data_IF_701118880688
#
_entry.id   IF_701118880688
#
_cell.length_a   1.000
_cell.length_b   1.000
_cell.length_c   1.000
_cell.angle_alpha   90.00
_cell.angle_beta   90.00
_cell.angle_gamma   90.00
#
_symmetry.space_group_name_H-M   'P 1'
#
loop_
_entity.id
_entity.type
_entity.pdbx_description
1 polymer ?
#
# COMPACT_ATOMS: atom_id res chain seq x y z
N UNK A 1 -40.69 16.51 28.33
CA UNK A 1 -39.84 16.48 28.86
C UNK A 1 -39.40 15.66 30.05
N UNK A 2 -39.20 14.67 30.18
CA UNK A 2 -38.67 13.49 31.65
C UNK A 2 -37.74 13.25 31.54
N UNK A 3 -36.45 13.51 30.36
CA UNK A 3 -35.32 12.40 29.76
C UNK A 3 -34.36 12.95 30.36
N UNK A 4 -34.05 14.32 30.94
CA UNK A 4 -32.77 15.41 31.16
C UNK A 4 -32.87 15.56 32.73
N UNK A 5 -33.75 15.32 33.53
CA UNK A 5 -33.66 15.11 35.13
C UNK A 5 -33.30 13.56 35.83
N UNK A 6 -33.20 12.50 34.82
CA UNK A 6 -32.62 10.81 35.15
C UNK A 6 -31.50 10.91 34.92
N UNK A 7 -30.69 12.08 34.07
CA UNK A 7 -29.47 12.23 33.40
C UNK A 7 -29.02 13.11 34.60
N UNK A 8 -29.13 14.16 34.49
CA UNK A 8 -28.66 14.74 35.74
C UNK A 8 -28.85 14.25 37.31
N UNK A 9 -29.86 13.40 37.67
CA UNK A 9 -29.55 12.07 38.86
C UNK A 9 -28.40 11.18 38.96
N UNK A 10 -27.91 10.89 37.68
CA UNK A 10 -27.23 9.72 37.26
C UNK A 10 -25.78 10.31 37.56
N UNK A 11 -25.66 11.53 36.66
CA UNK A 11 -24.64 12.43 37.02
C UNK A 11 -24.28 12.90 38.52
N UNK A 12 -24.96 13.15 39.27
CA UNK A 12 -24.75 13.88 40.49
C UNK A 12 -24.46 12.53 41.24
N UNK A 13 -25.45 11.31 40.93
CA UNK A 13 -24.98 10.04 41.89
C UNK A 13 -23.11 9.95 41.58
N UNK A 14 -22.68 10.32 40.49
CA UNK A 14 -21.70 9.92 40.04
C UNK A 14 -20.81 10.40 40.70
N UNK A 15 -20.70 11.45 40.78
CA UNK A 15 -19.93 12.76 41.37
C UNK A 15 -19.47 12.81 42.94
N UNK A 16 -20.80 12.38 43.75
CA UNK A 16 -20.88 11.45 45.01
C UNK A 16 -20.00 10.15 45.04
N UNK A 17 -19.90 9.32 44.21
CA UNK A 17 -18.89 8.11 44.63
C UNK A 17 -17.56 8.79 44.26
N UNK A 18 -17.51 9.47 43.25
CA UNK A 18 -15.92 10.14 43.07
C UNK A 18 -15.75 10.79 44.16
N UNK A 19 -16.04 11.77 44.95
CA UNK A 19 -15.88 12.60 46.06
C UNK A 19 -15.37 11.81 47.15
N UNK A 20 -15.80 10.36 47.40
CA UNK A 20 -15.68 9.16 48.19
C UNK A 20 -14.60 8.53 48.08
N UNK A 21 -14.20 8.78 47.12
CA UNK A 21 -12.76 7.51 46.11
C UNK A 21 -11.85 8.63 46.26
N UNK A 22 -10.81 7.49 47.42
CA UNK A 22 -9.63 8.30 48.13
C UNK A 22 -8.77 8.75 47.36
N UNK A 23 -8.62 7.85 45.94
CA UNK A 23 -7.73 7.99 44.64
C UNK A 23 -8.25 9.57 44.09
N UNK A 24 -9.21 9.88 44.16
CA UNK A 24 -9.50 11.08 43.26
C UNK A 24 -9.29 12.30 44.44
N UNK A 25 -10.04 12.15 45.66
CA UNK A 25 -9.14 13.25 46.69
C UNK A 25 -7.89 13.32 46.71
N UNK A 26 -6.87 12.32 46.67
CA UNK A 26 -5.50 12.17 46.61
C UNK A 26 -4.85 13.51 44.84
N UNK A 27 -5.86 13.07 43.66
CA UNK A 27 -5.54 13.81 42.51
C UNK A 27 -6.07 14.62 42.99
N UNK A 28 -7.30 15.43 43.33
CA UNK A 28 -7.73 16.42 43.90
C UNK A 28 -6.72 17.59 44.34
N UNK A 29 -6.64 16.87 45.25
CA UNK A 29 -4.96 17.67 46.85
C UNK A 29 -4.24 17.98 45.76
N UNK A 30 -3.61 17.42 45.25
CA UNK A 30 -2.45 17.56 43.76
C UNK A 30 -2.83 18.48 42.86
N UNK A 31 -3.83 18.27 42.02
CA UNK A 31 -4.08 19.51 41.42
C UNK A 31 -4.20 20.70 42.00
N UNK A 32 -4.74 20.80 43.08
CA UNK A 32 -4.88 22.29 44.16
C UNK A 32 -3.84 22.77 44.34
N UNK A 33 -2.93 21.73 44.49
CA UNK A 33 -1.18 22.29 44.94
C UNK A 33 -0.66 22.60 43.37
N UNK A 34 -0.82 22.05 42.66
CA UNK A 34 -0.09 22.73 41.06
C UNK A 34 -0.91 23.78 40.87
N UNK A 35 -2.09 24.14 40.73
CA UNK A 35 -2.67 25.62 40.45
C UNK A 35 -2.17 26.54 40.81
N UNK A 36 -1.75 26.27 42.19
CA UNK A 36 -1.56 27.18 43.43
C UNK A 36 0.18 27.35 43.09
N UNK A 37 0.89 27.00 42.48
CA UNK A 37 2.67 27.10 42.57
C UNK A 37 2.10 28.53 41.01
N UNK A 38 3.04 29.11 41.31
CA UNK A 38 3.47 30.53 40.33
C UNK A 38 3.72 29.81 38.90
N UNK A 39 3.38 30.55 37.88
CA UNK A 39 3.42 30.13 36.44
C UNK A 39 4.67 29.45 35.79
N UNK A 40 5.93 30.15 36.77
CA UNK A 40 7.30 29.96 35.57
C UNK A 40 7.99 28.59 36.70
N UNK A 41 6.96 28.07 37.82
CA UNK A 41 7.76 26.81 38.73
C UNK A 41 7.56 25.44 37.86
N UNK A 42 8.56 24.62 37.69
CA UNK A 42 9.34 23.62 36.95
C UNK A 42 8.29 22.47 37.42
N UNK A 43 7.72 22.56 38.56
CA UNK A 43 6.59 21.19 38.94
C UNK A 43 5.25 21.65 38.07
N UNK A 44 5.44 22.77 37.92
CA UNK A 44 3.49 23.02 37.20
C UNK A 44 3.79 22.73 35.83
N UNK A 45 4.76 23.73 35.24
CA UNK A 45 5.48 23.31 33.96
C UNK A 45 5.08 21.70 33.94
N UNK A 46 6.04 20.81 34.43
CA UNK A 46 5.89 19.80 33.81
C UNK A 46 4.36 18.77 33.84
N UNK A 47 4.00 19.13 35.13
CA UNK A 47 2.57 18.52 35.36
C UNK A 47 1.30 18.86 34.47
N UNK A 48 1.74 20.34 33.63
CA UNK A 48 0.43 20.64 32.72
C UNK A 48 1.00 19.96 31.61
N UNK A 49 2.21 20.15 31.33
CA UNK A 49 2.36 19.27 29.88
C UNK A 49 2.46 17.90 30.00
N UNK A 50 2.79 17.33 30.99
CA UNK A 50 1.98 15.77 31.34
C UNK A 50 0.23 15.26 30.93
N UNK A 51 -0.07 16.64 31.86
CA UNK A 51 -1.74 16.43 31.62
C UNK A 51 -2.20 16.39 31.00
N UNK A 52 -2.08 17.54 29.63
CA UNK A 52 -1.95 17.74 28.72
C UNK A 52 -1.90 16.44 27.79
N UNK A 53 -0.57 16.21 27.97
CA UNK A 53 -0.02 15.26 26.86
C UNK A 53 -1.12 13.54 27.04
N UNK A 54 -1.06 13.37 28.60
CA UNK A 54 -2.28 12.39 28.60
C UNK A 54 -3.64 12.10 28.11
N UNK A 55 -4.27 13.87 28.39
CA UNK A 55 -5.79 13.88 27.74
C UNK A 55 -5.61 13.75 26.42
N UNK A 56 -4.27 14.17 25.52
CA UNK A 56 -4.52 13.94 24.03
C UNK A 56 -4.48 12.35 23.38
N UNK A 57 -3.30 12.12 24.53
CA UNK A 57 -3.14 10.89 24.06
C UNK A 57 -4.51 9.65 24.32
N UNK A 58 -5.17 9.69 25.33
CA UNK A 58 -6.34 9.34 25.13
C UNK A 58 -7.47 9.27 24.54
N UNK A 59 -7.72 10.52 24.41
CA UNK A 59 -8.58 11.25 22.73
C UNK A 59 -8.03 10.41 21.46
N UNK A 60 -7.06 10.73 21.27
CA UNK A 60 -6.39 10.06 19.71
C UNK A 60 -6.41 8.83 20.17
N UNK A 61 -6.04 7.83 20.94
CA UNK A 61 -6.38 6.50 21.41
C UNK A 61 -7.81 5.48 21.10
N UNK A 62 -8.45 6.38 21.37
CA UNK A 62 -10.18 6.38 21.45
C UNK A 62 -10.42 6.17 20.16
N UNK A 63 -10.13 7.47 19.49
CA UNK A 63 -10.53 7.68 18.29
C UNK A 63 -10.07 6.64 17.39
N UNK A 64 -8.50 6.13 17.60
CA UNK A 64 -7.86 5.28 16.30
C UNK A 64 -8.36 3.56 16.68
N UNK A 65 -8.77 3.75 17.76
CA UNK A 65 -9.49 2.09 18.21
C UNK A 65 -11.32 2.25 17.35
N UNK A 66 -11.62 3.43 17.61
CA UNK A 66 -13.37 3.36 17.20
C UNK A 66 -13.07 3.02 15.47
N UNK A 67 -12.18 3.92 14.80
CA UNK A 67 -11.99 4.48 13.66
C UNK A 67 -11.36 2.77 12.87
N UNK A 68 -10.76 1.85 13.66
CA UNK A 68 -9.68 1.00 12.92
C UNK A 68 -10.93 0.25 12.03
N UNK A 69 -11.85 -0.19 12.34
CA UNK A 69 -12.78 -1.18 11.53
C UNK A 69 -13.14 -0.73 10.36
N UNK A 70 -13.66 0.73 10.07
CA UNK A 70 -13.86 1.29 8.88
C UNK A 70 -12.25 1.68 8.05
N UNK A 71 -11.16 1.99 9.09
CA UNK A 71 -10.14 1.69 7.94
C UNK A 71 -9.39 0.40 7.52
N UNK A 72 -9.39 -0.49 8.10
CA UNK A 72 -9.75 -1.71 7.36
C UNK A 72 -10.45 -2.12 6.54
N UNK A 73 -11.67 -1.92 6.61
CA UNK A 73 -12.41 -2.23 5.50
C UNK A 73 -12.67 -1.38 4.06
N UNK A 74 -12.21 0.42 4.58
CA UNK A 74 -12.02 0.93 3.29
C UNK A 74 -10.57 0.80 2.55
N UNK A 75 -9.56 0.04 3.63
CA UNK A 75 -8.37 -0.20 2.80
C UNK A 75 -8.43 -1.48 2.00
N UNK A 76 -9.68 -2.51 2.11
CA UNK A 76 -9.58 -3.49 0.77
C UNK A 76 -10.65 -3.18 -0.05
N UNK A 77 -10.99 -1.96 0.01
CA UNK A 77 -12.36 -1.55 -1.07
C UNK A 77 -11.26 -0.70 -1.61
N UNK A 78 -9.89 0.27 -1.12
CA UNK A 78 -9.26 1.08 -2.19
C UNK A 78 -8.45 -0.15 -2.74
N UNK A 79 -8.10 -1.00 -2.03
CA UNK A 79 -6.93 -2.37 -2.84
C UNK A 79 -7.98 -2.69 -4.09
N UNK A 80 -9.30 -3.10 -4.02
CA UNK A 80 -10.01 -3.64 -4.88
C UNK A 80 -9.80 -2.68 -6.37
N UNK A 81 -10.19 -1.33 -5.80
CA UNK A 81 -9.97 -0.02 -6.74
C UNK A 81 -8.93 -0.22 -7.48
N UNK A 82 -7.92 -0.03 -6.85
CA UNK A 82 -6.78 -0.08 -7.51
C UNK A 82 -6.58 -1.30 -8.24
N UNK A 83 -6.93 -2.57 -8.00
CA UNK A 83 -6.46 -4.02 -8.98
C UNK A 83 -7.66 -3.86 -10.24
N UNK A 84 -8.94 -2.96 -10.28
CA UNK A 84 -9.72 -2.85 -11.14
C UNK A 84 -9.29 -1.50 -11.81
N UNK A 85 -9.27 -0.82 -11.41
CA UNK A 85 -8.36 0.69 -12.22
C UNK A 85 -7.57 0.03 -13.40
N UNK A 86 -6.26 -1.07 -12.73
CA UNK A 86 -4.98 -1.28 -13.22
C UNK A 86 -5.66 -2.22 -14.22
N UNK A 87 -6.82 -2.99 -14.28
CA UNK A 87 -7.31 -3.46 -15.32
C UNK A 87 -8.24 -2.87 -16.31
N UNK A 88 -8.24 -1.42 -16.20
CA UNK A 88 -8.95 -0.98 -16.86
C UNK A 88 -10.72 -1.17 -17.33
N UNK A 89 -10.56 -1.64 -15.88
CA UNK A 89 -12.25 -1.71 -15.55
C UNK A 89 -12.86 -1.21 -14.67
N UNK A 90 -12.45 -0.02 -14.21
CA UNK A 90 -12.75 0.75 -13.34
C UNK A 90 -13.48 2.13 -14.39
N UNK A 91 -15.43 2.25 -14.16
CA UNK A 91 -15.79 3.10 -14.89
C UNK A 91 -16.67 4.50 -13.96
N UNK A 92 -17.23 5.24 -14.04
CA UNK A 92 -17.66 6.50 -13.20
C UNK A 92 -19.09 5.28 -12.95
N UNK A 93 -19.49 5.20 -11.70
CA UNK A 93 -20.63 4.30 -10.76
C UNK A 93 -20.70 2.65 -11.23
N UNK A 94 -19.10 2.57 -10.74
CA UNK A 94 -18.84 0.89 -11.36
C UNK A 94 -19.46 0.52 -9.70
N UNK A 95 -19.73 -0.39 -9.50
CA UNK A 95 -19.65 -1.47 -8.21
C UNK A 95 -18.80 -2.11 -7.61
N UNK A 96 -17.54 -1.62 -7.39
CA UNK A 96 -16.48 -2.17 -6.90
C UNK A 96 -16.29 -3.52 -6.81
N UNK A 97 -17.52 -4.04 -5.55
CA UNK A 97 -17.29 -4.83 -4.90
C UNK A 97 -17.48 -6.30 -6.19
N UNK A 98 -18.70 -5.72 -6.68
CA UNK A 98 -19.52 -6.79 -7.97
C UNK A 98 -18.77 -6.85 -9.13
N UNK A 99 -18.27 -5.72 -9.70
CA UNK A 99 -16.93 -5.46 -10.54
C UNK A 99 -15.33 -6.85 -9.95
N UNK A 100 -15.19 -6.63 -9.28
CA UNK A 100 -13.95 -7.05 -8.48
C UNK A 100 -14.22 -8.98 -8.49
N UNK A 101 -15.49 -9.16 -7.91
CA UNK A 101 -16.03 -10.68 -7.63
C UNK A 101 -16.53 -11.71 -9.36
N UNK A 102 -16.45 -10.74 -10.02
CA UNK A 102 -17.48 -10.93 -11.44
C UNK A 102 -15.99 -10.98 -12.46
N UNK A 103 -14.91 -10.51 -12.01
CA UNK A 103 -13.96 -10.49 -13.40
C UNK A 103 -12.60 -10.53 -12.92
N UNK A 104 -12.31 -10.46 -11.82
CA UNK A 104 -10.83 -10.66 -11.32
C UNK A 104 -10.81 -12.07 -9.82
N UNK A 105 -10.14 -12.90 -10.76
CA UNK A 105 -9.81 -14.10 -9.82
C UNK A 105 -8.37 -14.09 -9.18
N UNK A 106 -8.29 -13.87 -7.86
CA UNK A 106 -6.66 -13.26 -7.24
C UNK A 106 -6.61 -15.39 -7.13
N UNK A 107 -4.77 -15.15 -7.12
CA UNK A 107 -4.45 -16.48 -7.23
C UNK A 107 -3.20 -16.54 -6.12
N UNK A 108 -2.45 -17.48 -6.37
CA UNK A 108 -1.16 -17.60 -5.07
C UNK A 108 -0.11 -18.01 -5.96
N UNK A 109 1.06 -17.26 -6.17
CA UNK A 109 1.91 -18.27 -6.98
C UNK A 109 3.35 -18.32 -5.98
N UNK A 110 4.09 -19.42 -5.93
CA UNK A 110 5.36 -20.02 -5.28
C UNK A 110 6.58 -18.87 -5.93
N UNK A 111 7.29 -18.07 -5.86
CA UNK A 111 8.03 -17.49 -6.27
C UNK A 111 9.37 -17.76 -6.95
N UNK A 112 9.23 -19.06 -6.36
CA UNK A 112 10.38 -19.59 -7.02
C UNK A 112 10.31 -20.50 -7.71
N UNK A 113 9.19 -21.58 -8.48
CA UNK A 113 8.87 -22.17 -9.23
C UNK A 113 7.87 -21.91 -9.89
N UNK A 114 6.77 -19.93 -9.83
CA UNK A 114 6.59 -19.78 -10.68
C UNK A 114 4.83 -20.64 -10.87
N UNK A 115 4.51 -21.76 -9.78
CA UNK A 115 3.70 -22.76 -10.08
C UNK A 115 2.51 -21.88 -8.70
N UNK A 116 1.22 -22.42 -9.21
CA UNK A 116 0.09 -21.86 -8.36
C UNK A 116 -0.18 -22.90 -7.04
N UNK A 117 -0.08 -21.92 -5.83
CA UNK A 117 -0.28 -22.61 -4.40
C UNK A 117 -1.72 -22.55 -3.62
N UNK A 118 -2.21 -23.89 -4.10
CA UNK A 118 -3.69 -24.10 -4.07
C UNK A 118 -4.33 -24.68 -2.30
N UNK A 119 -3.07 -24.77 -1.36
CA UNK A 119 -3.36 -25.41 -0.23
C UNK A 119 -3.40 -24.31 0.51
N UNK A 120 -3.22 -23.28 0.29
CA UNK A 120 -3.64 -21.60 1.17
C UNK A 120 -4.88 -20.93 0.79
N UNK A 121 -5.65 -20.30 1.86
CA UNK A 121 -6.69 -19.45 1.44
C UNK A 121 -6.15 -17.91 0.76
N UNK A 122 -6.57 -17.79 -0.12
CA UNK A 122 -5.90 -16.57 -1.28
C UNK A 122 -7.09 -15.76 -0.27
N UNK A 123 -7.85 -15.74 -0.17
CA UNK A 123 -8.46 -14.24 0.77
C UNK A 123 -8.02 -13.94 2.28
N UNK A 124 -7.61 -14.80 3.09
CA UNK A 124 -6.71 -14.60 4.16
C UNK A 124 -5.50 -13.80 4.23
N UNK A 125 -4.48 -14.46 2.57
CA UNK A 125 -3.05 -14.39 2.24
C UNK A 125 -2.85 -12.52 2.38
N UNK A 126 -2.52 -12.25 2.91
CA UNK A 126 -1.21 -10.96 3.24
C UNK A 126 0.21 -10.80 3.09
N UNK A 127 0.45 -10.47 1.58
CA UNK A 127 1.51 -10.77 1.04
C UNK A 127 2.51 -9.30 1.88
N UNK A 128 2.52 -8.66 2.30
CA UNK A 128 3.36 -7.67 2.99
C UNK A 128 3.80 -7.92 4.16
N UNK A 129 2.55 -8.90 5.21
CA UNK A 129 2.67 -9.03 6.21
C UNK A 129 4.21 -10.24 6.08
N UNK A 130 3.65 -11.79 4.96
CA UNK A 130 4.63 -12.28 4.66
C UNK A 130 5.73 -12.23 4.31
N UNK A 131 5.84 -10.74 3.85
CA UNK A 131 7.50 -10.73 3.67
C UNK A 131 8.25 -9.96 4.59
N UNK A 132 7.37 -9.94 5.93
CA UNK A 132 8.09 -9.35 7.24
C UNK A 132 8.27 -10.19 7.98
N UNK A 133 7.67 -11.59 7.84
CA UNK A 133 8.00 -12.88 8.30
C UNK A 133 9.26 -13.66 7.90
N UNK A 134 10.40 -13.90 8.71
CA UNK A 134 11.58 -14.33 8.32
C UNK A 134 11.24 -15.77 8.41
N UNK A 135 9.66 -16.95 9.11
CA UNK A 135 9.37 -18.01 8.02
C UNK A 135 8.90 -17.94 6.54
N UNK A 136 8.27 -16.96 6.43
CA UNK A 136 7.43 -16.63 5.45
C UNK A 136 8.14 -16.10 3.91
N UNK A 137 9.17 -15.17 4.05
CA UNK A 137 9.90 -14.63 3.35
C UNK A 137 11.51 -14.95 2.70
N UNK A 138 12.16 -14.54 1.97
CA UNK A 138 13.43 -14.76 1.05
C UNK A 138 14.07 -13.50 1.32
N UNK A 139 15.49 -13.22 2.06
CA UNK A 139 16.06 -12.19 2.32
C UNK A 139 16.88 -12.24 0.89
N UNK A 140 17.22 -10.93 0.65
CA UNK A 140 17.53 -10.67 -0.38
C UNK A 140 18.88 -10.45 -0.62
N UNK A 141 19.95 -10.76 -1.40
CA UNK A 141 21.50 -10.75 -0.87
C UNK A 141 21.46 -9.22 -2.11
N UNK A 142 22.15 -8.28 -1.24
CA UNK A 142 22.17 -6.66 -1.60
C UNK A 142 22.83 -6.64 -2.71
N UNK A 143 23.92 -7.18 -3.47
CA UNK A 143 23.83 -7.26 -5.09
C UNK A 143 23.00 -8.02 -5.88
N UNK A 144 22.08 -8.41 -5.54
CA UNK A 144 20.48 -8.87 -6.29
C UNK A 144 19.49 -8.16 -5.77
N UNK A 145 19.37 -6.82 -4.93
CA UNK A 145 18.28 -6.05 -4.04
C UNK A 145 18.05 -4.77 -5.32
N UNK A 146 17.90 -4.56 -6.26
CA UNK A 146 18.09 -3.88 -7.22
C UNK A 146 16.62 -2.92 -6.69
N UNK A 147 15.32 -3.43 -6.06
CA UNK A 147 14.56 -2.55 -5.78
C UNK A 147 14.56 -2.15 -4.11
N UNK A 148 15.90 -2.18 -3.67
CA UNK A 148 15.76 -2.01 -2.58
C UNK A 148 14.91 -2.42 -1.39
N UNK A 149 14.23 -3.51 -1.52
CA UNK A 149 13.45 -4.36 -0.40
C UNK A 149 14.00 -4.78 0.22
N UNK A 150 14.61 -5.44 0.61
CA UNK A 150 15.46 -6.47 1.50
C UNK A 150 14.88 -7.74 1.42
N UNK A 151 13.58 -8.04 1.61
CA UNK A 151 12.72 -9.58 1.56
C UNK A 151 11.85 -9.02 0.64
N UNK A 152 11.42 -10.75 0.36
CA UNK A 152 10.14 -10.64 -0.80
C UNK A 152 9.84 -11.43 0.37
N UNK A 153 8.50 -12.31 0.15
CA UNK A 153 7.45 -13.09 0.35
C UNK A 153 7.55 -13.98 -0.57
N UNK A 154 7.78 -15.62 -0.08
CA UNK A 154 7.99 -16.58 -0.67
C UNK A 154 6.76 -16.79 -1.80
N UNK A 155 5.53 -16.84 -1.54
CA UNK A 155 4.39 -16.65 -2.22
C UNK A 155 3.96 -15.47 -2.97
N UNK A 156 3.55 -14.90 -4.05
CA UNK A 156 2.80 -13.98 -4.45
C UNK A 156 1.24 -13.89 -4.59
N UNK A 157 0.45 -13.17 -4.06
CA UNK A 157 -0.82 -12.63 -4.79
C UNK A 157 -0.95 -12.37 -6.30
N UNK A 158 -1.21 -12.68 -7.22
CA UNK A 158 -1.50 -12.34 -8.55
C UNK A 158 -2.75 -12.19 -8.47
N UNK A 159 -3.22 -11.00 -9.87
CA UNK A 159 -4.74 -10.95 -10.33
C UNK A 159 -4.62 -11.54 -11.38
N UNK A 160 -5.81 -11.89 -11.75
CA UNK A 160 -6.04 -12.69 -13.49
C UNK A 160 -7.42 -11.96 -13.84
N UNK A 161 -7.80 -10.98 -14.78
CA UNK A 161 -8.88 -10.98 -15.35
C UNK A 161 -9.23 -11.54 -16.02
N UNK A 162 -10.40 -12.00 -16.34
CA UNK A 162 -11.04 -13.14 -16.86
C UNK A 162 -12.05 -12.51 -18.11
N UNK A 163 -12.39 -12.48 -19.03
CA UNK A 163 -13.56 -12.53 -20.41
C UNK A 163 -13.51 -13.77 -20.96
N UNK A 164 -14.78 -14.21 -21.07
CA UNK A 164 -15.13 -15.19 -21.61
C UNK A 164 -14.81 -16.75 -20.98
N UNK A 165 -14.20 -16.39 -19.70
CA UNK A 165 -13.53 -18.10 -19.65
C UNK A 165 -12.02 -17.58 -19.78
N UNK A 166 -11.67 -16.97 -20.38
CA UNK A 166 -9.81 -16.82 -21.13
C UNK A 166 -9.20 -15.75 -20.05
N UNK A 167 -7.76 -15.88 -19.58
CA UNK A 167 -7.26 -14.70 -19.46
C UNK A 167 -7.07 -13.84 -20.30
N UNK A 168 -7.59 -12.57 -20.01
CA UNK A 168 -7.40 -10.99 -20.74
C UNK A 168 -6.10 -10.65 -20.40
N UNK A 169 -5.65 -10.28 -18.89
CA UNK A 169 -4.65 -10.02 -18.37
C UNK A 169 -4.27 -10.06 -16.91
N UNK A 170 -2.83 -9.95 -16.60
CA UNK A 170 -2.31 -10.08 -15.30
C UNK A 170 -2.00 -9.04 -14.39
N UNK A 171 -2.30 -8.77 -13.40
CA UNK A 171 -2.31 -7.86 -12.46
C UNK A 171 -1.01 -8.57 -11.18
N UNK A 172 0.38 -7.98 -11.42
CA UNK A 172 1.40 -8.65 -10.71
C UNK A 172 1.50 -7.16 -9.67
N UNK A 173 1.65 -7.76 -8.49
CA UNK A 173 1.86 -6.45 -6.92
C UNK A 173 3.95 -5.76 -7.56
N UNK A 174 3.64 -5.17 -7.41
CA UNK A 174 5.28 -4.87 -7.75
C UNK A 174 6.01 -3.35 -6.49
N UNK A 175 6.76 -3.58 -6.04
CA UNK A 175 6.83 -2.63 -4.91
C UNK A 175 8.61 -2.15 -5.08
N UNK A 176 8.96 -1.18 -4.78
CA UNK A 176 10.45 -0.91 -4.66
C UNK A 176 10.11 0.60 -4.27
N UNK A 177 11.95 0.56 -3.10
CA UNK A 177 12.33 2.34 -2.89
C UNK A 177 12.31 3.12 -3.94
N UNK A 178 11.57 4.07 -3.92
CA UNK A 178 11.80 5.64 -4.72
C UNK A 178 13.06 6.47 -4.18
N UNK A 179 12.14 7.36 -3.98
CA UNK A 179 13.11 8.67 -3.01
C UNK A 179 12.90 8.48 -1.68
N UNK A 180 11.80 8.34 -1.52
CA UNK A 180 11.50 8.90 0.45
C UNK A 180 10.76 8.01 0.74
N UNK A 181 10.08 7.06 0.14
CA UNK A 181 8.89 5.66 0.43
C UNK A 181 9.95 4.27 -0.26
N UNK A 182 9.63 3.28 0.46
CA UNK A 182 8.75 2.44 -0.96
C UNK A 182 7.25 2.52 -1.60
N UNK A 183 7.66 2.37 -2.83
CA UNK A 183 6.31 2.64 -3.30
C UNK A 183 5.46 1.39 -3.95
N UNK A 184 4.30 0.94 -3.38
CA UNK A 184 3.66 -0.17 -3.60
C UNK A 184 2.70 -0.02 -4.67
N UNK A 185 2.72 -0.72 -5.69
CA UNK A 185 2.11 -0.74 -7.04
C UNK A 185 1.26 -2.30 -7.52
N UNK A 186 0.60 -1.98 -8.75
CA UNK A 186 0.43 -2.94 -9.53
C UNK A 186 0.77 -2.48 -11.35
N UNK A 187 1.10 -3.89 -11.20
CA UNK A 187 1.60 -3.79 -12.73
C UNK A 187 0.74 -4.79 -13.61
N UNK A 188 -0.33 -4.22 -14.61
CA UNK A 188 -1.09 -4.99 -15.11
C UNK A 188 -0.53 -5.23 -16.77
N UNK A 189 -0.03 -6.94 -17.22
CA UNK A 189 0.09 -7.12 -18.39
C UNK A 189 -1.24 -8.10 -19.67
N UNK A 190 -0.65 -7.73 -20.75
CA UNK A 190 -1.87 -8.61 -21.42
C UNK A 190 -1.41 -10.18 -20.84
N UNK A 191 -2.38 -11.02 -21.82
CA UNK A 191 -1.99 -12.00 -21.38
C UNK A 191 -0.86 -13.09 -22.41
N UNK A 192 -0.20 -11.88 -22.83
CA UNK A 192 1.04 -12.52 -23.65
C UNK A 192 2.27 -11.84 -22.37
N UNK A 193 1.83 -11.72 -20.79
CA UNK A 193 2.99 -11.94 -19.81
C UNK A 193 4.23 -10.93 -20.44
N UNK A 194 4.19 -9.95 -21.20
CA UNK A 194 5.19 -8.86 -22.06
C UNK A 194 4.70 -7.81 -22.57
N UNK A 195 3.62 -7.67 -22.18
CA UNK A 195 3.01 -6.27 -23.19
C UNK A 195 2.31 -5.81 -21.87
N UNK A 196 2.65 -4.59 -21.55
CA UNK A 196 1.80 -3.82 -20.37
C UNK A 196 0.81 -3.10 -21.16
N UNK A 197 -0.04 -3.35 -20.07
CA UNK A 197 -1.49 -2.72 -20.25
C UNK A 197 -1.74 -1.36 -19.33
N UNK A 198 -1.20 -1.29 -18.17
CA UNK A 198 -1.21 -0.14 -17.27
C UNK A 198 -0.67 -0.48 -16.12
N UNK A 199 0.45 0.54 -15.57
CA UNK A 199 0.68 0.62 -13.96
C UNK A 199 -0.09 1.65 -13.06
N UNK A 200 0.07 1.08 -12.04
CA UNK A 200 -0.94 2.13 -10.69
C UNK A 200 0.26 1.69 -9.23
N UNK A 201 0.28 3.06 -8.84
CA UNK A 201 1.03 3.38 -7.75
C UNK A 201 0.18 3.67 -6.34
N UNK A 202 -0.37 2.96 -5.69
CA UNK A 202 -1.30 2.97 -4.43
C UNK A 202 -1.09 3.65 -3.01
N UNK A 203 0.46 3.47 -2.65
CA UNK A 203 0.92 3.63 -1.41
C UNK A 203 2.26 4.41 -1.72
N UNK A 204 2.73 5.45 -2.15
CA UNK A 204 3.88 6.30 -1.84
C UNK A 204 3.64 7.27 -1.04
N UNK A 205 5.31 7.94 -0.90
CA UNK A 205 5.19 9.13 -0.02
C UNK A 205 6.01 10.15 -0.50
N UNK A 206 6.23 9.31 -1.69
CA UNK A 206 7.20 10.65 -2.66
C UNK A 206 6.69 12.23 -2.77
N UNK A 207 7.28 12.74 -2.93
CA UNK A 207 7.35 14.48 -3.22
C UNK A 207 6.12 14.85 -4.39
N UNK A 208 4.75 15.55 -3.58
CA UNK A 208 3.81 15.88 -5.17
C UNK A 208 4.51 16.85 -6.17
N UNK A 209 4.01 16.84 -7.62
CA UNK A 209 4.62 17.50 -8.64
C UNK A 209 6.31 17.42 -8.83
N UNK A 210 6.85 16.25 -8.51
CA UNK A 210 8.14 15.45 -8.46
C UNK A 210 7.97 14.13 -8.53
N UNK A 211 8.32 13.17 -7.69
CA UNK A 211 8.73 11.93 -7.75
C UNK A 211 6.97 11.23 -7.36
N UNK A 212 5.92 12.27 -7.04
CA UNK A 212 4.75 11.97 -6.69
C UNK A 212 3.85 11.63 -8.19
N UNK A 213 4.29 12.20 -9.18
CA UNK A 213 3.58 12.22 -10.43
C UNK A 213 3.72 10.73 -10.68
N UNK A 214 4.09 9.68 -10.43
CA UNK A 214 4.47 8.42 -10.92
C UNK A 214 2.78 7.88 -10.63
N UNK A 215 1.37 8.70 -9.84
CA UNK A 215 0.25 8.29 -9.84
C UNK A 215 -0.23 9.43 -11.08
N UNK A 216 0.14 10.45 -11.50
CA UNK A 216 -0.41 11.02 -12.51
C UNK A 216 -0.96 9.91 -13.90
N UNK A 217 -2.69 10.16 -14.59
CA UNK A 217 -3.29 9.44 -15.29
C UNK A 217 -2.35 9.80 -16.46
N UNK A 218 -1.60 10.91 -17.16
CA UNK A 218 -1.42 11.33 -18.25
C UNK A 218 0.32 10.30 -18.29
N UNK A 219 0.41 9.94 -17.08
CA UNK A 219 2.40 9.41 -17.41
C UNK A 219 1.96 8.06 -17.26
N UNK A 220 1.00 7.65 -16.34
CA UNK A 220 0.70 6.21 -15.83
C UNK A 220 -0.17 5.73 -17.58
N UNK A 221 -0.89 6.75 -18.61
CA UNK A 221 -0.90 6.25 -20.33
C UNK A 221 0.02 5.80 -20.34
N UNK A 222 1.20 6.63 -20.52
CA UNK A 222 2.27 6.26 -21.12
C UNK A 222 3.18 5.21 -21.14
N UNK A 223 2.63 3.90 -20.54
CA UNK A 223 3.42 2.60 -19.93
C UNK A 223 2.47 1.80 -20.51
N UNK A 224 1.15 1.79 -21.54
CA UNK A 224 0.24 1.33 -22.51
C UNK A 224 0.81 0.86 -23.63
N UNK A 225 1.28 -0.54 -23.76
CA UNK A 225 2.04 -0.63 -25.02
C UNK A 225 3.19 -1.09 -24.72
N UNK A 226 3.76 -0.86 -23.90
CA UNK A 226 5.19 -0.90 -24.05
C UNK A 226 5.61 -2.47 -23.75
N UNK A 227 6.97 -2.94 -24.00
CA UNK A 227 6.90 -4.10 -23.79
C UNK A 227 8.05 -4.63 -22.71
N UNK A 228 7.92 -5.46 -21.61
CA UNK A 228 8.72 -5.58 -20.56
C UNK A 228 10.08 -6.55 -21.08
N UNK A 229 10.31 -7.23 -22.07
CA UNK A 229 11.64 -8.26 -22.16
C UNK A 229 11.39 -7.99 -23.88
N UNK A 230 13.39 -7.87 -24.32
CA UNK A 230 13.45 -8.14 -25.67
C UNK A 230 13.36 -9.15 -26.18
N UNK A 231 13.62 -9.56 -27.59
CA UNK A 231 12.93 -10.75 -28.23
C UNK A 231 14.29 -11.63 -27.31
N UNK A 232 15.29 -11.36 -26.54
CA UNK A 232 16.12 -12.64 -26.07
C UNK A 232 15.83 -12.56 -24.79
N UNK A 233 14.56 -12.54 -24.39
CA UNK A 233 14.51 -12.71 -22.92
C UNK A 233 14.93 -11.91 -21.36
N UNK A 234 15.64 -10.38 -22.53
CA UNK A 234 16.38 -9.78 -20.65
C UNK A 234 15.32 -8.56 -20.72
N UNK A 235 15.23 -8.66 -19.72
CA UNK A 235 14.05 -7.06 -19.43
C UNK A 235 14.90 -5.59 -19.58
N UNK A 236 14.09 -5.16 -20.68
CA UNK A 236 14.46 -3.98 -20.98
C UNK A 236 13.52 -2.23 -20.74
N UNK A 237 12.02 -2.74 -20.23
CA UNK A 237 11.50 -1.68 -19.94
C UNK A 237 12.37 -0.82 -18.88
N UNK A 238 12.27 0.13 -19.04
CA UNK A 238 12.68 1.12 -18.29
C UNK A 238 12.14 2.76 -18.31
N UNK A 239 12.13 3.46 -17.41
CA UNK A 239 12.26 4.87 -17.61
C UNK A 239 13.28 5.47 -18.07
N UNK A 240 13.48 6.68 -18.78
CA UNK A 240 14.68 7.30 -19.39
C UNK A 240 15.15 9.03 -18.95
N UNK A 241 15.65 9.55 -19.27
CA UNK A 241 15.86 10.99 -19.25
C UNK A 241 15.07 11.52 -20.01
N UNK A 242 13.92 12.63 -19.89
CA UNK A 242 13.17 13.20 -20.90
C UNK A 242 12.46 12.70 -20.84
N UNK A 243 11.72 12.99 -22.29
CA UNK A 243 10.75 12.62 -23.30
C UNK A 243 11.13 11.09 -23.87
N UNK A 244 10.81 10.02 -24.42
CA UNK A 244 10.53 8.96 -25.46
C UNK A 244 10.48 9.35 -27.19
N UNK A 245 11.71 9.42 -27.69
CA UNK A 245 11.41 9.59 -29.21
C UNK A 245 10.87 8.11 -29.75
N UNK A 246 8.96 8.41 -30.04
CA UNK A 246 8.60 7.16 -30.28
C UNK A 246 9.11 6.64 -32.16
N UNK A 247 10.38 7.69 -32.46
CA UNK A 247 10.82 7.18 -34.06
C UNK A 247 12.16 6.46 -33.71
N UNK A 248 13.10 6.14 -32.56
CA UNK A 248 13.89 5.26 -32.30
C UNK A 248 13.66 3.91 -32.26
N UNK A 249 14.13 3.28 -32.79
CA UNK A 249 14.22 1.70 -31.91
C UNK A 249 14.48 1.35 -30.71
N UNK A 250 13.92 0.20 -29.98
CA UNK A 250 13.96 0.30 -28.67
C UNK A 250 13.23 1.31 -28.00
N UNK A 251 12.14 2.05 -28.64
CA UNK A 251 11.37 2.86 -28.00
C UNK A 251 10.02 2.03 -27.52
N UNK A 252 9.71 1.05 -27.73
CA UNK A 252 8.88 0.39 -27.00
C UNK A 252 9.12 -0.08 -25.62
N UNK A 253 10.32 -0.45 -25.29
CA UNK A 253 11.08 -0.89 -24.21
C UNK A 253 11.51 0.62 -22.60
N UNK A 254 10.65 2.20 -23.25
CA UNK A 254 11.24 3.20 -22.59
C UNK A 254 10.07 4.03 -22.31
N UNK A 255 9.91 4.41 -21.13
CA UNK A 255 8.72 5.38 -20.46
C UNK A 255 9.42 6.39 -20.71
N UNK A 256 8.90 7.59 -20.33
CA UNK A 256 9.07 9.15 -19.99
C UNK A 256 9.72 9.09 -18.74
N UNK A 257 10.84 9.74 -18.20
CA UNK A 257 10.73 9.87 -16.85
C UNK A 257 10.29 11.12 -16.17
N UNK A 258 10.14 11.31 -14.65
CA UNK A 258 9.80 12.39 -14.21
C UNK A 258 10.69 13.39 -13.72
N UNK A 259 10.05 14.67 -14.71
CA UNK A 259 10.90 15.80 -14.66
C UNK A 259 10.75 15.81 -13.02
N UNK A 260 12.48 16.06 -13.02
CA UNK A 260 13.18 17.05 -11.45
C UNK A 260 13.07 15.80 -10.36
N UNK A 261 12.62 14.57 -10.96
CA UNK A 261 12.71 12.67 -10.09
C UNK A 261 13.26 12.17 -10.58
N UNK A 262 14.84 12.13 -10.74
CA UNK A 262 15.27 11.30 -11.48
C UNK A 262 15.58 10.05 -10.73
N UNK A 263 15.93 10.43 -9.14
CA UNK A 263 16.14 9.21 -8.55
C UNK A 263 14.74 8.06 -8.15
N UNK A 264 13.20 8.55 -7.97
CA UNK A 264 12.53 8.31 -7.91
C UNK A 264 11.93 7.30 -9.47
N UNK A 265 12.37 8.21 -10.49
CA UNK A 265 12.22 7.57 -12.11
C UNK A 265 13.35 6.29 -11.83
N UNK A 266 14.54 6.57 -11.62
CA UNK A 266 15.63 5.00 -11.28
C UNK A 266 14.88 4.05 -10.32
N UNK A 267 13.95 4.57 -9.39
CA UNK A 267 13.42 3.69 -8.23
C UNK A 267 12.34 2.54 -8.75
N UNK A 268 11.57 3.30 -10.06
CA UNK A 268 10.75 3.18 -10.65
C UNK A 268 11.16 1.97 -11.84
N UNK A 269 12.25 2.22 -12.65
CA UNK A 269 13.32 1.23 -13.34
C UNK A 269 13.86 -0.02 -13.04
N UNK A 270 14.20 0.25 -11.47
CA UNK A 270 15.25 -0.70 -10.51
C UNK A 270 13.50 -1.70 -10.22
N UNK A 271 12.64 -1.06 -9.61
CA UNK A 271 11.58 -1.95 -9.42
C UNK A 271 10.94 -2.92 -10.64
N UNK A 272 11.19 -2.21 -11.46
CA UNK A 272 10.68 -3.36 -12.97
C UNK A 272 11.63 -4.27 -13.28
N UNK A 273 12.75 -3.96 -13.19
CA UNK A 273 14.17 -5.08 -13.95
C UNK A 273 14.00 -5.71 -12.70
N UNK A 274 13.68 -5.70 -11.12
CA UNK A 274 13.28 -6.65 -10.19
C UNK A 274 12.64 -7.51 -9.93
N UNK A 275 11.04 -7.30 -10.08
CA UNK A 275 10.11 -8.14 -10.13
C UNK A 275 9.66 -8.43 -11.81
N UNK A 276 10.47 -8.08 -12.95
CA UNK A 276 9.98 -8.73 -14.04
C UNK A 276 11.21 -9.78 -14.21
N UNK A 277 12.13 -9.93 -13.54
CA UNK A 277 13.87 -10.92 -13.95
C UNK A 277 13.70 -12.11 -13.06
N UNK A 278 14.55 -13.41 -13.05
CA UNK A 278 14.43 -14.12 -12.35
C UNK A 278 14.41 -14.25 -10.59
N UNK A 279 14.42 -12.86 -10.07
CA UNK A 279 14.53 -12.66 -8.88
C UNK A 279 13.10 -12.34 -8.26
N UNK A 280 12.15 -12.27 -9.16
CA UNK A 280 10.55 -12.12 -9.07
C UNK A 280 10.13 -12.66 -10.23
N UNK A 281 9.09 -12.46 -11.10
CA UNK A 281 7.95 -13.03 -11.31
C UNK A 281 8.41 -13.75 -12.92
N UNK A 282 9.63 -13.36 -13.71
CA UNK A 282 10.07 -14.63 -14.94
C UNK A 282 9.64 -15.51 -14.91
N UNK A 283 10.00 -16.63 -14.12
CA UNK A 283 9.14 -18.06 -13.91
C UNK A 283 7.87 -18.35 -13.85
N UNK A 284 6.97 -17.34 -13.34
CA UNK A 284 5.80 -17.33 -13.60
C UNK A 284 5.40 -16.79 -14.64
N UNK A 285 5.88 -16.23 -15.10
CA UNK A 285 5.23 -15.25 -16.28
C UNK A 285 6.17 -16.46 -17.64
N UNK A 286 6.81 -16.89 -17.60
CA UNK A 286 7.25 -17.64 -18.68
C UNK A 286 6.49 -19.15 -18.69
N UNK A 287 5.91 -19.61 -17.98
CA UNK A 287 4.93 -20.79 -17.50
C UNK A 287 3.47 -20.15 -18.36
N UNK A 288 3.12 -18.94 -18.35
CA UNK A 288 1.81 -18.20 -18.86
C UNK A 288 2.25 -18.09 -20.50
N UNK A 289 3.54 -18.14 -20.80
CA UNK A 289 3.90 -17.88 -21.99
C UNK A 289 3.83 -19.33 -22.96
N UNK A 290 4.04 -19.98 -22.15
CA UNK A 290 4.82 -21.76 -22.51
C UNK A 290 2.91 -22.50 -22.65
N UNK A 291 2.41 -22.35 -21.78
CA UNK A 291 1.16 -23.00 -21.47
C UNK A 291 -0.64 -22.02 -22.12
N UNK A 292 -0.31 -20.68 -22.53
CA UNK A 292 -0.99 -20.12 -23.24
C UNK A 292 -1.00 -19.68 -24.95
#
# INVERSE_FOLDING_TARGET
MPNENKKCKHLAGLCEKLDKCEHYQKFAKYRDKVLALGNDSLEKTISVALSLCFVCAILVSISAVALKPLQVENKAMDMKKNILDVAGLLEDGTNIHQAFEEQIEAKLVDMETGDYVEDRDVTAYDQRKAAKDATQNIVIPRDKDLASIKAKAKIAKVYLVKEGGAVKSIILPVHGYGLWSTMYGFLALDADGQTVQSINFYDQAETPGLGGEVVNPNWRALWAGKKVYTESGEVALKLIKGVVDTNKDGSEFQVDGLAGATLTSTGVSNLIKYWMSSEGFASYLEKIRTDG
#
